data_IF_669043307110
#
_entry.id   IF_669043307110
#
_cell.length_a   1.000
_cell.length_b   1.000
_cell.length_c   1.000
_cell.angle_alpha   90.00
_cell.angle_beta   90.00
_cell.angle_gamma   90.00
#
_symmetry.space_group_name_H-M   'P 1'
#
loop_
_entity.id
_entity.type
_entity.pdbx_description
1 polymer ?
#
# COMPACT_ATOMS: atom_id res chain seq x y z
N UNK A 1 19.38 6.60 -18.54
CA UNK A 1 17.62 6.80 -18.57
C UNK A 1 16.96 5.93 -17.42
N UNK A 2 16.03 6.37 -16.43
CA UNK A 2 15.88 5.54 -15.59
C UNK A 2 14.43 5.11 -16.23
N UNK A 3 14.49 3.24 -16.14
CA UNK A 3 13.11 2.88 -16.58
C UNK A 3 12.52 2.37 -15.77
N UNK A 4 10.98 2.88 -15.93
CA UNK A 4 10.05 3.05 -14.68
C UNK A 4 8.51 2.46 -15.67
N UNK A 5 8.66 1.24 -14.37
CA UNK A 5 6.71 0.91 -15.18
C UNK A 5 5.86 1.72 -13.79
N UNK A 6 5.05 1.47 -14.41
CA UNK A 6 3.60 2.84 -13.81
C UNK A 6 2.97 1.51 -13.93
N UNK A 7 2.23 1.57 -12.69
CA UNK A 7 0.77 0.62 -12.40
C UNK A 7 0.01 1.56 -11.58
N UNK A 8 -0.96 1.40 -12.01
CA UNK A 8 -2.53 2.52 -11.49
C UNK A 8 -3.54 2.20 -12.58
N UNK A 9 -5.06 1.72 -11.94
CA UNK A 9 -5.99 1.43 -12.28
C UNK A 9 -6.62 2.34 -13.15
N UNK A 10 -6.54 3.56 -13.17
CA UNK A 10 -7.21 5.08 -13.38
C UNK A 10 -6.06 5.26 -14.67
N UNK A 11 -7.07 4.65 -15.26
CA UNK A 11 -6.92 5.52 -16.96
C UNK A 11 -6.03 6.64 -16.95
N UNK A 12 -6.85 7.84 -16.79
CA UNK A 12 -6.67 9.07 -17.14
C UNK A 12 -5.49 9.26 -16.48
N UNK A 13 -5.30 9.42 -15.16
CA UNK A 13 -3.84 9.47 -14.43
C UNK A 13 -3.00 8.87 -14.27
N UNK A 14 -2.82 7.22 -14.97
CA UNK A 14 -1.46 6.50 -15.29
C UNK A 14 -1.48 6.92 -16.79
N UNK A 15 -2.36 7.47 -18.12
CA UNK A 15 -1.67 8.06 -18.92
C UNK A 15 -1.23 9.55 -18.53
N UNK A 16 -1.66 10.31 -17.66
CA UNK A 16 -1.19 11.83 -17.48
C UNK A 16 0.14 11.70 -16.94
N UNK A 17 0.11 11.03 -16.00
CA UNK A 17 1.87 10.75 -15.21
C UNK A 17 2.91 9.76 -16.23
N UNK A 18 2.39 9.18 -16.95
CA UNK A 18 3.35 7.92 -18.15
C UNK A 18 4.01 9.60 -19.36
N UNK A 19 2.72 10.36 -19.84
CA UNK A 19 2.99 11.41 -20.45
C UNK A 19 4.16 12.44 -19.81
N UNK A 20 3.72 12.98 -18.77
CA UNK A 20 4.44 13.71 -17.81
C UNK A 20 6.29 13.65 -17.30
N UNK A 21 6.18 11.90 -17.10
CA UNK A 21 7.43 11.15 -16.94
C UNK A 21 8.24 11.85 -17.80
N UNK A 22 7.69 10.98 -18.95
CA UNK A 22 7.99 11.19 -20.53
C UNK A 22 9.10 12.04 -20.84
N UNK A 23 8.11 13.62 -20.57
CA UNK A 23 8.94 15.36 -20.89
C UNK A 23 9.99 15.48 -20.26
N UNK A 24 10.19 14.40 -19.05
CA UNK A 24 11.85 14.38 -18.09
C UNK A 24 13.00 14.20 -18.68
N UNK A 25 13.12 13.82 -20.02
CA UNK A 25 14.48 13.54 -20.55
C UNK A 25 15.43 12.64 -20.17
N UNK A 26 14.80 12.00 -18.65
CA UNK A 26 16.00 11.34 -17.69
C UNK A 26 15.15 9.97 -17.30
N UNK A 27 13.79 9.70 -17.70
CA UNK A 27 12.74 8.56 -17.53
C UNK A 27 11.94 7.99 -18.50
N UNK A 28 12.57 6.65 -18.86
CA UNK A 28 11.62 6.33 -19.71
C UNK A 28 10.29 5.23 -19.05
N UNK A 29 9.21 5.24 -19.68
CA UNK A 29 7.83 4.95 -19.19
C UNK A 29 8.10 3.26 -19.98
N UNK A 30 8.64 2.57 -19.66
CA UNK A 30 8.59 0.27 -20.27
C UNK A 30 7.30 0.22 -19.97
N UNK A 31 6.58 0.09 -19.25
CA UNK A 31 5.52 -0.43 -19.19
C UNK A 31 4.06 0.39 -18.27
N UNK A 32 2.60 0.39 -18.96
CA UNK A 32 1.77 0.83 -18.17
C UNK A 32 0.44 -0.34 -18.03
N UNK A 33 0.32 -0.42 -16.32
CA UNK A 33 -0.21 -1.75 -15.95
C UNK A 33 -1.62 -1.24 -15.40
N UNK A 34 -2.54 -1.71 -15.40
CA UNK A 34 -3.82 -1.29 -14.64
C UNK A 34 -4.12 -2.21 -13.64
N UNK A 35 -3.73 -3.36 -13.08
CA UNK A 35 -3.72 -4.28 -12.86
C UNK A 35 -2.38 -4.93 -11.60
N UNK A 36 -2.57 -4.92 -10.55
CA UNK A 36 -1.46 -5.68 -9.69
C UNK A 36 -1.22 -6.68 -10.14
N UNK A 37 -2.19 -7.69 -10.22
CA UNK A 37 -1.90 -8.82 -10.57
C UNK A 37 -0.97 -9.50 -11.66
N UNK A 38 -0.79 -8.35 -12.82
CA UNK A 38 -0.05 -8.41 -13.79
C UNK A 38 1.36 -7.77 -13.81
N UNK A 39 1.23 -6.75 -12.53
CA UNK A 39 2.60 -5.68 -12.44
C UNK A 39 4.30 -6.84 -11.98
N UNK A 40 3.94 -8.18 -11.48
CA UNK A 40 5.33 -8.96 -11.47
C UNK A 40 5.65 -9.40 -12.55
N UNK A 41 5.01 -10.04 -13.49
CA UNK A 41 4.77 -10.45 -14.72
C UNK A 41 5.48 -9.51 -15.96
N UNK A 42 5.29 -8.27 -15.75
CA UNK A 42 5.44 -7.37 -16.25
C UNK A 42 6.91 -6.51 -16.02
N UNK A 43 7.11 -6.84 -14.96
CA UNK A 43 9.00 -6.53 -13.91
C UNK A 43 9.96 -7.13 -14.24
N UNK A 44 9.44 -8.74 -14.76
CA UNK A 44 10.66 -9.60 -15.38
C UNK A 44 10.23 -9.78 -16.90
N UNK A 45 9.05 -9.20 -17.59
CA UNK A 45 9.31 -8.84 -18.87
C UNK A 45 10.02 -7.94 -19.14
N UNK A 46 9.82 -6.60 -18.66
CA UNK A 46 10.52 -5.12 -19.41
C UNK A 46 11.87 -4.55 -18.16
N UNK A 47 11.93 -5.31 -16.81
CA UNK A 47 13.14 -5.32 -16.44
C UNK A 47 13.12 -3.72 -16.16
N UNK A 48 12.07 -3.03 -15.56
CA UNK A 48 12.58 -1.46 -15.05
C UNK A 48 13.29 -1.64 -13.52
N UNK A 49 14.04 -0.39 -13.73
CA UNK A 49 14.49 0.08 -12.01
C UNK A 49 13.83 0.53 -11.40
N UNK A 50 12.43 1.25 -11.59
CA UNK A 50 11.90 1.64 -10.79
C UNK A 50 10.41 1.68 -11.07
N UNK A 51 9.52 0.68 -10.34
CA UNK A 51 8.15 1.00 -10.18
C UNK A 51 7.28 1.73 -8.97
N UNK A 52 6.15 2.20 -10.04
CA UNK A 52 5.96 3.21 -9.39
C UNK A 52 4.12 2.71 -9.53
N UNK A 53 3.78 2.43 -8.06
CA UNK A 53 2.52 1.50 -7.86
C UNK A 53 1.61 2.40 -7.19
N UNK A 54 0.61 2.45 -7.65
CA UNK A 54 -1.28 2.76 -6.71
C UNK A 54 -1.35 1.51 -5.86
N UNK A 55 -1.74 2.15 -4.51
CA UNK A 55 -2.25 1.01 -3.59
C UNK A 55 -3.89 0.13 -4.03
N UNK A 56 -4.48 1.02 -4.78
CA UNK A 56 -5.80 0.63 -5.07
C UNK A 56 -5.89 0.18 -6.39
N UNK A 57 -5.27 -1.18 -6.20
CA UNK A 57 -5.75 -1.92 -8.11
C UNK A 57 -6.54 -2.99 -8.05
N UNK A 58 -7.13 -3.79 -8.84
CA UNK A 58 -7.89 -4.68 -9.19
C UNK A 58 -7.14 -5.57 -9.26
N UNK A 59 -7.38 -6.98 -8.58
CA UNK A 59 -6.32 -7.84 -8.67
C UNK A 59 -5.21 -8.62 -7.77
N UNK A 60 -4.38 -7.32 -7.06
CA UNK A 60 -3.80 -7.30 -6.04
C UNK A 60 -3.49 -5.66 -6.01
N UNK A 61 -3.20 -5.73 -4.79
CA UNK A 61 -3.32 -4.41 -4.01
C UNK A 61 -1.36 -3.93 -4.26
N UNK A 62 -0.95 -2.32 -4.26
CA UNK A 62 0.38 -1.84 -4.58
C UNK A 62 1.00 -2.37 -3.44
N UNK A 63 0.56 -2.57 -2.38
CA UNK A 63 1.53 -2.92 -1.21
C UNK A 63 1.68 -4.33 -1.02
N UNK A 64 0.78 -5.70 -1.26
CA UNK A 64 1.20 -6.88 -1.61
C UNK A 64 2.41 -7.00 -2.92
N UNK A 65 1.89 -5.95 -3.82
CA UNK A 65 2.82 -6.41 -4.98
C UNK A 65 4.56 -5.72 -4.78
N UNK A 66 4.41 -4.70 -3.79
CA UNK A 66 5.54 -3.94 -3.54
C UNK A 66 6.62 -5.34 -2.47
N UNK A 67 5.80 -6.06 -1.70
CA UNK A 67 6.25 -7.25 -1.12
C UNK A 67 7.08 -8.61 -2.20
N UNK A 68 6.22 -8.54 -3.24
CA UNK A 68 7.00 -10.04 -4.10
C UNK A 68 8.08 -8.90 -4.91
N UNK A 69 7.99 -7.75 -5.11
CA UNK A 69 9.55 -7.08 -5.94
C UNK A 69 10.20 -7.00 -5.35
N UNK A 70 10.23 -7.30 -3.85
CA UNK A 70 11.47 -7.17 -3.34
C UNK A 70 13.03 -7.60 -3.20
N UNK A 71 13.97 -6.91 -4.32
CA UNK A 71 14.60 -7.41 -4.68
C UNK A 71 15.07 -7.11 -5.99
N UNK A 72 13.75 -7.08 -6.87
CA UNK A 72 14.09 -7.35 -8.03
C UNK A 72 13.74 -5.84 -8.67
N UNK A 73 13.25 -4.87 -8.27
CA UNK A 73 13.75 -3.08 -8.75
C UNK A 73 13.45 -2.25 -7.88
N UNK A 74 13.12 -1.76 -7.18
CA UNK A 74 13.17 -0.62 -6.73
C UNK A 74 11.67 0.65 -6.88
N UNK A 75 11.19 0.20 -5.63
CA UNK A 75 9.27 0.63 -5.52
C UNK A 75 9.02 1.97 -4.93
N UNK A 76 8.14 3.21 -5.50
CA UNK A 76 7.71 3.94 -5.45
C UNK A 76 6.29 3.47 -5.07
N UNK A 77 5.57 3.80 -3.73
CA UNK A 77 3.67 4.22 -4.01
C UNK A 77 3.67 5.72 -3.91
N UNK A 78 2.54 5.67 -5.03
CA UNK A 78 2.08 6.83 -5.26
C UNK A 78 0.05 5.93 -5.15
N UNK A 79 -0.03 7.53 -4.09
CA UNK A 79 -1.59 6.90 -3.49
C UNK A 79 -2.96 8.17 -3.30
N UNK A 80 -3.96 7.95 -3.42
CA UNK A 80 -4.73 9.06 -3.16
C UNK A 80 -5.14 8.91 -1.88
N UNK A 81 -4.49 8.40 -1.28
CA UNK A 81 -5.30 7.63 0.33
C UNK A 81 -3.61 8.13 1.24
N UNK A 82 -3.44 9.32 1.57
CA UNK A 82 -1.88 10.00 2.10
C UNK A 82 -2.54 9.29 3.66
N UNK A 83 -2.99 7.89 4.26
CA UNK A 83 -3.19 7.35 5.16
C UNK A 83 -1.54 6.75 5.84
N UNK A 84 -1.56 7.19 7.58
CA UNK A 84 -0.48 7.31 7.91
C UNK A 84 0.15 5.19 8.19
N UNK A 85 -0.98 4.80 7.91
CA UNK A 85 -0.75 3.31 8.04
C UNK A 85 -0.24 2.45 7.12
N UNK A 86 -0.66 3.52 5.62
CA UNK A 86 -0.16 2.76 4.17
C UNK A 86 1.38 3.43 4.35
N UNK A 87 1.84 4.33 4.95
CA UNK A 87 3.36 4.42 4.66
C UNK A 87 4.24 3.27 5.69
N UNK A 88 3.48 3.02 6.74
CA UNK A 88 4.46 1.93 7.75
C UNK A 88 4.28 0.71 6.48
N UNK A 89 2.78 0.31 6.23
CA UNK A 89 3.43 -1.00 5.30
C UNK A 89 3.97 -0.86 4.23
N UNK A 90 3.99 0.38 3.61
CA UNK A 90 4.80 0.27 2.45
C UNK A 90 5.91 0.19 2.85
N UNK A 91 6.67 0.67 3.55
CA UNK A 91 8.04 0.77 4.39
C UNK A 91 8.51 -0.90 4.90
N UNK A 92 7.40 -1.23 5.34
CA UNK A 92 7.38 -3.09 6.00
C UNK A 92 7.73 -3.70 4.15
N UNK A 93 6.76 -3.64 3.09
CA UNK A 93 6.94 -4.35 2.29
C UNK A 93 8.17 -3.86 1.28
N UNK A 94 8.99 -2.95 1.78
CA UNK A 94 10.48 -2.98 1.37
C UNK A 94 10.57 -1.63 -0.21
N UNK A 95 8.74 -1.06 -0.26
CA UNK A 95 9.08 0.58 -0.70
C UNK A 95 9.91 1.73 -0.23
N UNK A 96 10.92 2.03 -0.98
CA UNK A 96 11.96 3.47 -0.68
C UNK A 96 10.99 4.60 -1.30
N UNK A 97 10.52 4.42 -2.24
CA UNK A 97 9.30 5.96 -2.36
C UNK A 97 8.00 6.22 -1.83
N UNK A 98 7.45 6.89 -0.99
CA UNK A 98 6.16 7.13 -0.59
C UNK A 98 5.63 8.57 -0.94
N UNK A 99 4.83 9.03 -1.84
CA UNK A 99 4.24 10.00 -2.23
C UNK A 99 2.64 9.99 -2.33
N UNK A 100 2.15 11.37 -2.27
CA UNK A 100 0.12 11.43 -2.76
C UNK A 100 0.60 11.31 -4.04
N UNK A 101 -1.03 11.22 -4.74
CA UNK A 101 -1.62 11.64 -5.70
C UNK A 101 -1.58 13.10 -6.77
N UNK A 102 -1.35 14.09 -5.44
CA UNK A 102 -1.48 15.20 -5.31
C UNK A 102 -0.36 15.83 -5.45
N UNK A 103 0.78 14.94 -5.40
CA UNK A 103 2.48 15.35 -5.65
C UNK A 103 2.26 16.28 -7.48
N UNK A 104 3.45 16.77 -7.81
CA UNK A 104 3.77 17.79 -8.78
C UNK A 104 4.28 16.42 -9.35
N UNK A 105 4.87 16.72 -10.91
CA UNK A 105 5.03 15.61 -11.78
C UNK A 105 6.81 15.86 -11.32
N UNK A 106 7.48 17.22 -11.17
CA UNK A 106 8.57 17.36 -10.85
C UNK A 106 8.79 16.31 -9.07
N UNK A 107 8.09 16.18 -8.79
CA UNK A 107 8.49 15.98 -7.19
C UNK A 107 8.11 14.27 -7.17
N UNK A 108 7.84 13.24 -8.33
CA UNK A 108 7.45 12.22 -8.37
C UNK A 108 8.61 11.95 -9.10
N UNK A 109 8.90 12.49 -10.48
CA UNK A 109 10.49 12.49 -11.12
C UNK A 109 11.91 12.80 -9.80
N UNK A 110 11.50 13.43 -9.30
CA UNK A 110 12.91 14.00 -7.96
C UNK A 110 12.99 12.17 -7.08
N UNK A 111 11.41 11.97 -6.90
CA UNK A 111 11.46 10.78 -5.74
C UNK A 111 12.17 9.61 -6.83
N UNK A 112 11.42 9.62 -7.88
CA UNK A 112 11.90 8.33 -9.02
C UNK A 112 13.58 7.72 -8.70
N UNK A 113 14.43 9.41 -9.28
CA UNK A 113 15.58 9.57 -9.54
C UNK A 113 16.29 9.36 -7.93
N UNK A 114 15.94 9.95 -6.56
CA UNK A 114 16.40 9.45 -5.38
C UNK A 114 16.16 8.06 -5.06
N UNK A 115 15.32 7.43 -5.75
CA UNK A 115 14.75 6.10 -5.63
C UNK A 115 15.57 5.11 -6.05
N UNK A 116 15.75 5.18 -7.05
CA UNK A 116 16.78 4.72 -8.52
C UNK A 116 18.08 4.77 -7.69
N UNK A 117 18.82 6.19 -6.78
CA UNK A 117 20.14 5.96 -6.65
C UNK A 117 20.21 5.20 -5.03
N UNK A 118 19.37 4.86 -4.56
CA UNK A 118 19.59 4.16 -3.38
C UNK A 118 18.99 4.63 -2.29
N UNK A 119 18.59 5.72 -2.24
CA UNK A 119 17.70 6.59 -1.21
C UNK A 119 16.46 6.72 -1.41
N UNK A 120 16.02 7.10 0.04
CA UNK A 120 14.39 6.83 0.15
C UNK A 120 13.92 8.54 -0.04
N UNK A 121 12.57 8.70 -0.76
CA UNK A 121 11.80 9.58 -0.71
C UNK A 121 10.36 9.17 -0.02
N UNK A 122 10.16 10.30 0.99
CA UNK A 122 9.19 9.75 2.03
C UNK A 122 8.18 11.62 1.71
N UNK A 123 7.02 11.54 1.57
CA UNK A 123 6.41 12.89 1.65
C UNK A 123 6.60 13.32 3.19
N UNK A 124 7.04 14.29 4.00
CA UNK A 124 7.26 15.16 5.13
C UNK A 124 5.97 15.11 5.77
N UNK A 125 4.70 15.50 5.72
CA UNK A 125 3.51 15.38 5.82
C UNK A 125 2.98 13.87 6.66
N UNK A 126 2.88 12.93 5.51
CA UNK A 126 2.81 11.73 5.54
C UNK A 126 3.58 10.73 6.48
N UNK A 127 5.13 11.14 6.73
CA UNK A 127 6.10 10.53 7.73
C UNK A 127 5.82 11.22 8.65
N UNK A 128 5.73 12.33 9.54
CA UNK A 128 4.78 13.36 10.51
C UNK A 128 3.65 12.12 11.08
N UNK A 129 2.79 12.32 10.19
CA UNK A 129 1.61 11.29 10.67
C UNK A 129 1.47 10.23 11.12
N UNK A 130 2.54 9.18 10.35
CA UNK A 130 2.54 7.94 10.58
C UNK A 130 3.57 7.77 11.67
N UNK A 131 4.51 8.75 12.19
CA UNK A 131 5.04 8.81 13.33
C UNK A 131 4.19 9.40 14.56
N UNK A 132 2.99 10.31 14.78
CA UNK A 132 2.19 10.68 15.19
C UNK A 132 0.76 9.22 15.71
N UNK A 133 0.65 8.52 14.45
CA UNK A 133 0.10 7.26 14.67
C UNK A 133 0.56 6.01 15.69
N UNK A 134 1.51 6.14 16.31
CA UNK A 134 1.70 5.10 17.11
C UNK A 134 2.12 3.84 16.65
N UNK A 135 2.73 3.02 17.17
CA UNK A 135 2.17 1.01 17.10
C UNK A 135 0.85 0.61 17.26
N UNK A 136 0.53 -0.21 16.01
CA UNK A 136 -1.10 -0.79 16.51
C UNK A 136 -1.51 -1.50 18.32
N UNK A 137 -2.08 -0.46 18.84
CA UNK A 137 -2.41 -1.40 19.97
C UNK A 137 -3.50 -2.78 20.16
N UNK A 138 -3.51 -3.22 18.82
CA UNK A 138 -4.29 -4.54 18.32
C UNK A 138 -2.79 -5.59 18.42
N UNK A 139 -3.75 -6.72 18.96
CA UNK A 139 -2.75 -7.73 19.08
C UNK A 139 -2.69 -8.74 17.45
N UNK A 140 -1.99 -9.49 16.70
CA UNK A 140 -1.88 -10.21 15.75
C UNK A 140 -3.13 -10.86 15.78
N UNK A 141 -3.60 -11.46 16.37
CA UNK A 141 -5.01 -12.47 16.52
C UNK A 141 -5.91 -11.91 16.40
N UNK A 142 -5.87 -10.32 17.11
CA UNK A 142 -7.12 -9.38 16.66
C UNK A 142 -7.07 -8.51 15.50
N UNK A 143 -5.93 -8.42 14.69
CA UNK A 143 -5.85 -8.21 13.87
C UNK A 143 -6.48 -8.97 12.41
N UNK A 144 -6.16 -10.24 12.46
CA UNK A 144 -6.59 -11.10 11.94
C UNK A 144 -8.01 -11.75 12.12
N UNK A 145 -8.22 -11.87 13.29
CA UNK A 145 -10.38 -11.67 13.27
C UNK A 145 -10.94 -10.29 12.71
N UNK A 146 -10.21 -9.04 12.98
CA UNK A 146 -10.92 -7.75 11.99
C UNK A 146 -10.46 -7.76 10.48
N UNK A 147 -9.80 -8.41 9.81
CA UNK A 147 -9.27 -8.72 8.67
C UNK A 147 -10.21 -9.83 7.79
N UNK A 148 -10.63 -10.60 8.46
CA UNK A 148 -11.09 -11.51 7.80
C UNK A 148 -12.92 -11.02 8.38
N UNK A 149 -13.44 -10.12 9.16
CA UNK A 149 -14.43 -9.63 9.49
C UNK A 149 -14.82 -8.38 8.30
N UNK A 150 -13.72 -7.68 7.77
CA UNK A 150 -13.99 -6.65 7.00
C UNK A 150 -14.09 -7.38 5.66
N UNK A 151 -13.40 -8.49 5.61
CA UNK A 151 -14.34 -9.18 4.34
C UNK A 151 -15.43 -9.70 4.18
N UNK A 152 -16.37 -9.53 5.23
CA UNK A 152 -17.74 -9.61 5.68
C UNK A 152 -17.84 -10.95 6.16
N UNK A 153 -16.70 -11.50 6.61
CA UNK A 153 -16.88 -13.15 7.63
C UNK A 153 -17.81 -13.05 8.23
N UNK A 154 -18.60 -13.89 8.79
CA UNK A 154 -19.17 -14.33 10.00
C UNK A 154 -18.20 -14.57 10.70
N UNK A 155 -18.26 -14.53 12.28
CA UNK A 155 -17.71 -15.00 13.53
C UNK A 155 -17.79 -16.75 12.82
N UNK A 156 -18.59 -17.24 12.92
CA UNK A 156 -18.53 -18.72 12.56
C UNK A 156 -17.13 -19.25 11.39
N UNK A 157 -17.42 -18.44 10.28
CA UNK A 157 -16.59 -18.55 9.56
C UNK A 157 -14.84 -17.59 9.88
N UNK A 158 -15.03 -16.84 10.33
CA UNK A 158 -13.58 -16.55 11.09
C UNK A 158 -13.24 -18.02 12.15
N UNK A 159 -13.84 -18.47 12.94
CA UNK A 159 -13.56 -18.95 13.90
C UNK A 159 -13.22 -20.58 12.93
N UNK A 160 -13.86 -21.03 11.74
CA UNK A 160 -12.74 -22.12 10.68
C UNK A 160 -11.86 -21.51 10.38
N UNK A 161 -11.67 -20.38 9.80
CA UNK A 161 -10.73 -19.82 8.83
C UNK A 161 -9.26 -19.90 9.77
N UNK A 162 -9.05 -19.16 11.35
CA UNK A 162 -8.06 -19.31 12.38
C UNK A 162 -8.16 -20.41 13.62
N UNK A 163 -9.09 -21.20 12.91
CA UNK A 163 -8.85 -22.86 13.87
C UNK A 163 -9.23 -22.01 14.93
N UNK A 164 -10.06 -21.77 15.65
CA UNK A 164 -10.71 -20.88 16.85
C UNK A 164 -12.10 -21.51 17.19
N UNK A 165 -12.34 -21.14 18.59
CA UNK A 165 -14.15 -21.32 18.82
C UNK A 165 -14.95 -20.21 18.66
N UNK A 166 -15.78 -20.02 17.98
CA UNK A 166 -16.78 -18.72 18.42
C UNK A 166 -16.65 -17.87 19.21
N UNK A 167 -16.68 -18.78 20.34
CA UNK A 167 -16.48 -17.88 21.58
C UNK A 167 -15.04 -16.97 21.94
N UNK A 168 -13.65 -17.72 21.37
CA UNK A 168 -12.59 -16.90 21.29
C UNK A 168 -12.83 -15.77 20.06
N UNK A 169 -13.29 -15.72 19.08
CA UNK A 169 -13.33 -14.74 17.98
C UNK A 169 -14.10 -13.46 18.67
N UNK A 170 -15.36 -13.87 19.17
CA UNK A 170 -16.13 -12.34 19.74
C UNK A 170 -15.12 -12.22 20.92
N UNK A 171 -14.67 -12.75 21.43
CA UNK A 171 -13.01 -11.87 22.73
C UNK A 171 -12.57 -10.59 21.58
N UNK A 172 -11.93 -11.74 20.88
CA UNK A 172 -10.86 -11.06 19.65
C UNK A 172 -11.43 -9.75 19.01
N UNK A 173 -12.39 -9.49 18.89
CA UNK A 173 -13.54 -8.74 18.17
C UNK A 173 -13.96 -7.68 19.11
N UNK A 174 -14.31 -8.06 20.27
CA UNK A 174 -14.80 -7.20 21.46
C UNK A 174 -13.34 -6.69 22.08
N UNK A 175 -12.50 -6.68 22.11
CA UNK A 175 -10.89 -6.52 22.56
C UNK A 175 -10.77 -5.38 21.51
N UNK A 176 -10.54 -5.84 20.11
CA UNK A 176 -10.19 -4.97 18.95
C UNK A 176 -11.29 -3.84 19.01
N UNK A 177 -12.36 -3.88 19.33
CA UNK A 177 -13.08 -2.91 19.63
C UNK A 177 -12.84 -1.93 20.46
N UNK A 178 -12.64 -2.49 21.66
CA UNK A 178 -12.69 -1.71 23.06
C UNK A 178 -11.21 -1.16 23.14
N UNK A 179 -10.23 -1.05 22.55
CA UNK A 179 -8.75 -0.80 22.07
C UNK A 179 -8.80 0.20 20.97
N UNK A 180 -9.57 0.35 20.10
CA UNK A 180 -9.94 1.29 18.93
C UNK A 180 -11.21 2.16 19.35
N UNK A 181 -11.07 2.31 20.87
CA UNK A 181 -12.58 3.03 21.48
C UNK A 181 -13.33 2.83 20.53
N UNK A 182 -14.22 2.11 19.46
CA UNK A 182 -15.16 2.21 18.79
C UNK A 182 -16.25 1.65 18.81
N UNK A 183 -17.57 2.28 18.26
CA UNK A 183 -18.83 1.22 19.01
C UNK A 183 -19.16 0.02 18.24
N UNK A 184 -18.68 -0.04 17.43
CA UNK A 184 -18.83 -1.62 16.61
C UNK A 184 -17.80 -2.09 15.40
N UNK A 185 -17.82 -3.10 15.32
CA UNK A 185 -17.10 -3.83 14.51
C UNK A 185 -16.36 -2.97 13.17
N UNK A 186 -17.52 -2.54 12.44
CA UNK A 186 -17.49 -2.14 11.19
C UNK A 186 -16.25 -0.54 11.21
N UNK A 187 -16.83 0.61 12.93
CA UNK A 187 -16.09 1.72 13.21
C UNK A 187 -14.76 0.77 13.53
N UNK A 188 -14.62 -0.24 14.27
CA UNK A 188 -13.19 -0.36 14.44
C UNK A 188 -12.26 -1.24 13.15
N UNK A 189 -12.86 -1.16 12.26
CA UNK A 189 -12.31 -1.55 10.97
C UNK A 189 -11.83 -0.21 10.65
N UNK A 190 -12.46 0.21 10.09
CA UNK A 190 -12.05 1.84 9.45
C UNK A 190 -11.01 2.35 10.19
N UNK A 191 -11.29 2.17 11.61
CA UNK A 191 -10.00 3.22 12.47
C UNK A 191 -8.98 2.27 12.11
N UNK A 192 -9.00 1.13 12.46
CA UNK A 192 -7.51 -0.11 11.83
C UNK A 192 -6.94 0.25 11.13
N UNK A 193 -7.38 0.37 9.34
CA UNK A 193 -7.36 0.83 8.13
C UNK A 193 -6.88 1.92 7.67
N UNK A 194 -7.22 3.33 8.30
CA UNK A 194 -7.10 4.54 8.61
C UNK A 194 -5.99 4.97 9.57
N UNK A 195 -5.46 4.04 10.18
CA UNK A 195 -3.88 3.99 11.14
C UNK A 195 -3.60 3.17 10.51
N UNK A 196 -3.51 1.97 9.31
CA UNK A 196 -2.95 1.24 8.77
C UNK A 196 -2.05 -0.35 9.68
N UNK A 197 -2.88 -0.87 11.06
CA UNK A 197 -2.98 -1.57 11.54
C UNK A 197 -3.33 -2.76 11.13
N UNK A 198 -3.84 -2.05 10.19
CA UNK A 198 -5.12 -3.66 9.22
C UNK A 198 -4.30 -4.57 7.64
#
# INVERSE_FOLDING_TARGET
>A
MIRVLLADDEHLVRGALAALLRLDGGIEVVAEIARGDEVVAAVEAHTPDVAVLDIEMPGMDGLTVAERLAGRCAVVILTSLGRPGYLRRAMAAGARGFLGKDASAEELAAAIRKVHDGGRYLDAELAAAAMAAGDSPLTERERDALRLADRGAGVARIAAELHLTEGTVRNYLSNAISKLGAANRVEATRTAQRMGWL
#
